data_IF_285230609700
#
_entry.id   IF_285230609700
#
_cell.length_a   1.000
_cell.length_b   1.000
_cell.length_c   1.000
_cell.angle_alpha   90.00
_cell.angle_beta   90.00
_cell.angle_gamma   90.00
#
_symmetry.space_group_name_H-M   'P 1'
#
loop_
_entity.id
_entity.type
_entity.pdbx_description
1 polymer ?
#
# COMPACT_ATOMS: atom_id res chain seq x y z
N UNK A 1 -7.78 -2.72 -2.08
CA UNK A 1 -6.83 -2.11 -2.59
C UNK A 1 -5.60 -2.10 -2.71
N UNK A 2 -4.91 -2.47 -3.84
CA UNK A 2 -3.07 -2.95 -4.05
C UNK A 2 -2.46 -1.67 -4.06
N UNK A 3 -1.17 -1.34 -3.62
CA UNK A 3 -0.56 -0.22 -4.30
C UNK A 3 0.42 -1.06 -4.52
N UNK A 4 1.02 -0.62 -5.43
CA UNK A 4 2.16 -0.95 -6.48
C UNK A 4 2.99 0.67 -7.33
N UNK A 5 4.31 0.29 -7.42
CA UNK A 5 4.92 1.26 -8.48
C UNK A 5 4.86 2.53 -7.27
N UNK A 6 5.30 3.78 -8.10
CA UNK A 6 4.98 4.95 -7.34
C UNK A 6 3.98 5.52 -5.90
N UNK A 7 2.81 4.50 -6.73
CA UNK A 7 2.06 4.40 -5.52
C UNK A 7 1.98 4.26 -3.56
N UNK A 8 3.41 3.74 -3.59
CA UNK A 8 4.05 2.97 -2.51
C UNK A 8 4.61 4.50 -1.74
N UNK A 9 4.82 5.42 -2.59
CA UNK A 9 5.09 6.81 -1.47
C UNK A 9 3.71 7.33 -0.86
N UNK A 10 2.72 6.83 -1.35
CA UNK A 10 1.48 7.40 -0.44
C UNK A 10 1.44 6.73 0.77
N UNK A 11 1.83 5.57 0.81
CA UNK A 11 1.96 4.85 1.77
C UNK A 11 3.29 4.46 3.04
N UNK A 12 3.91 5.19 2.69
CA UNK A 12 5.42 5.54 3.57
C UNK A 12 4.73 6.33 4.88
N UNK A 13 5.59 5.81 5.85
CA UNK A 13 5.36 6.52 7.53
C UNK A 13 5.31 7.76 7.28
N UNK A 14 4.94 8.87 8.69
CA UNK A 14 5.23 10.14 8.38
C UNK A 14 6.79 10.54 8.37
N UNK A 15 7.59 10.05 9.04
CA UNK A 15 9.02 10.00 8.90
C UNK A 15 9.56 10.27 7.18
N UNK A 16 9.73 9.16 7.20
CA UNK A 16 10.24 8.71 5.95
C UNK A 16 9.46 9.42 4.36
N UNK A 17 8.23 9.40 4.61
CA UNK A 17 7.54 10.72 3.68
C UNK A 17 8.10 11.79 3.87
N UNK A 18 7.87 12.58 5.05
CA UNK A 18 8.66 13.90 5.17
C UNK A 18 10.16 14.32 4.97
N UNK A 19 11.15 13.09 5.11
CA UNK A 19 12.51 12.72 4.93
C UNK A 19 12.45 12.78 2.81
N UNK A 20 11.68 12.26 2.50
CA UNK A 20 11.67 12.52 0.86
C UNK A 20 11.19 13.36 0.25
N UNK A 21 9.92 14.02 0.81
CA UNK A 21 9.07 15.01 -0.10
C UNK A 21 9.24 16.49 0.91
N UNK A 22 9.80 16.29 2.24
CA UNK A 22 10.07 17.72 2.72
C UNK A 22 8.24 18.42 3.20
N UNK A 23 7.65 17.18 3.45
CA UNK A 23 6.17 18.37 3.92
C UNK A 23 5.62 16.55 4.63
N UNK A 24 4.66 17.15 5.67
CA UNK A 24 4.02 15.65 5.97
C UNK A 24 3.52 15.11 5.23
N UNK A 25 2.98 13.42 5.27
CA UNK A 25 2.39 12.41 4.62
C UNK A 25 0.59 13.22 4.74
N UNK A 26 0.35 13.65 3.68
CA UNK A 26 -1.21 13.89 3.27
C UNK A 26 -2.20 12.67 3.89
N UNK A 27 -1.73 11.61 3.39
CA UNK A 27 -2.73 10.39 2.50
C UNK A 27 -2.89 9.72 3.95
N UNK A 28 -2.02 10.03 5.05
CA UNK A 28 -2.21 8.95 6.25
C UNK A 28 -3.64 8.96 6.99
N UNK A 29 -3.85 10.29 7.02
CA UNK A 29 -5.84 10.17 7.68
C UNK A 29 -6.66 8.90 6.65
N UNK A 30 -6.67 9.50 5.22
CA UNK A 30 -7.16 8.76 4.28
C UNK A 30 -6.95 7.44 4.61
N UNK A 31 -5.89 6.78 4.72
CA UNK A 31 -5.39 5.10 5.03
C UNK A 31 -5.67 4.58 6.35
N UNK A 32 -6.10 5.66 7.47
CA UNK A 32 -6.60 5.20 8.74
C UNK A 32 -8.12 5.10 8.54
N UNK A 33 -9.19 5.76 8.02
CA UNK A 33 -10.29 5.74 7.99
C UNK A 33 -10.63 4.53 7.18
N UNK A 34 -9.89 4.67 5.59
CA UNK A 34 -10.13 3.61 5.12
C UNK A 34 -10.16 2.57 5.77
N UNK A 35 -9.20 1.65 6.63
CA UNK A 35 -8.99 0.78 7.62
C UNK A 35 -10.00 0.64 8.53
N UNK A 36 -10.37 1.64 9.02
CA UNK A 36 -11.82 1.89 10.30
C UNK A 36 -12.67 1.55 9.60
N UNK A 37 -13.17 1.24 8.22
CA UNK A 37 -14.72 1.16 6.94
C UNK A 37 -14.28 -0.20 6.52
N UNK A 38 -13.45 -0.84 6.77
CA UNK A 38 -13.32 -2.37 6.50
C UNK A 38 -12.55 -2.69 5.25
N UNK A 39 -11.75 -1.45 4.45
CA UNK A 39 -11.13 -1.69 3.38
C UNK A 39 -10.04 -2.70 3.94
N UNK A 40 -9.45 -3.16 3.28
CA UNK A 40 -8.07 -3.93 2.82
C UNK A 40 -7.28 -3.20 1.85
N UNK A 41 -6.09 -3.34 2.76
CA UNK A 41 -5.07 -2.31 1.97
C UNK A 41 -3.68 -3.13 1.98
N UNK A 42 -3.16 -3.63 0.46
CA UNK A 42 -2.18 -4.52 0.30
C UNK A 42 -0.84 -3.80 -0.55
N UNK A 43 0.34 -4.38 -0.20
CA UNK A 43 1.39 -4.10 -1.00
C UNK A 43 2.32 -5.11 -1.51
N UNK A 44 3.04 -5.10 -2.72
CA UNK A 44 3.67 -6.23 -3.25
C UNK A 44 4.88 -6.63 -2.18
N UNK A 45 5.19 -7.56 -1.19
CA UNK A 45 6.26 -7.61 -0.77
C UNK A 45 7.82 -7.90 -1.72
N UNK A 46 7.12 -8.73 -2.35
CA UNK A 46 8.63 -9.14 -4.21
C UNK A 46 8.87 -7.68 -4.19
N UNK A 47 7.89 -6.67 -4.75
CA UNK A 47 8.12 -5.56 -5.42
C UNK A 47 9.46 -4.44 -4.05
N UNK A 48 8.27 -4.36 -3.50
CA UNK A 48 9.18 -3.82 -2.12
C UNK A 48 10.61 -4.06 -1.94
N UNK A 49 11.20 -5.61 -1.89
CA UNK A 49 12.87 -6.52 -2.16
C UNK A 49 12.99 -6.08 -3.01
N UNK A 50 12.48 -6.23 -4.46
CA UNK A 50 13.28 -5.65 -5.52
C UNK A 50 13.91 -4.07 -5.80
N UNK A 51 12.71 -2.96 -4.97
CA UNK A 51 13.05 -1.85 -4.81
C UNK A 51 14.09 -1.38 -3.51
N UNK A 52 13.77 -2.28 -2.78
CA UNK A 52 14.95 -1.89 -1.40
C UNK A 52 14.43 -1.14 -0.82
N UNK A 53 13.30 -1.34 -0.38
CA UNK A 53 12.11 -0.26 0.45
C UNK A 53 12.45 -1.22 1.71
N UNK A 54 12.25 -0.57 2.90
CA UNK A 54 12.34 -1.47 4.45
C UNK A 54 11.15 -1.69 4.35
N UNK A 55 10.49 -2.44 4.58
CA UNK A 55 8.72 -3.22 5.14
C UNK A 55 8.09 -2.03 6.06
N UNK A 56 9.49 -1.75 7.37
CA UNK A 56 9.29 -0.73 8.19
C UNK A 56 9.03 0.66 8.02
N UNK A 57 9.08 1.00 6.58
CA UNK A 57 8.86 2.44 6.48
C UNK A 57 7.54 2.91 6.43
N UNK A 58 6.80 1.86 5.80
CA UNK A 58 5.38 2.02 5.48
C UNK A 58 4.01 2.06 6.79
N UNK A 59 2.83 2.47 5.98
CA UNK A 59 1.63 2.79 7.21
C UNK A 59 1.55 1.59 7.74
N UNK A 60 1.49 1.01 9.01
CA UNK A 60 0.62 -0.01 9.78
C UNK A 60 -0.50 -0.32 9.25
N UNK A 61 -1.44 0.51 8.32
CA UNK A 61 -2.47 0.36 7.66
C UNK A 61 -2.92 -0.61 6.80
N UNK A 62 -1.44 -0.70 6.15
CA UNK A 62 -1.00 -1.21 4.95
C UNK A 62 -0.27 -3.08 5.30
N UNK A 63 -0.92 -4.01 4.15
CA UNK A 63 -1.01 -5.06 4.47
C UNK A 63 0.32 -5.59 3.60
N UNK A 64 1.82 -6.31 3.59
CA UNK A 64 2.70 -7.03 2.88
C UNK A 64 1.82 -8.45 2.35
N UNK A 65 1.51 -8.53 1.22
CA UNK A 65 1.05 -9.26 0.46
C UNK A 65 2.22 -10.16 0.03
N UNK A 66 2.37 -11.46 -0.13
CA UNK A 66 3.62 -12.49 -1.19
C UNK A 66 3.86 -11.42 -2.02
N UNK A 67 2.68 -11.29 -2.99
CA UNK A 67 2.92 -10.91 -4.21
C UNK A 67 1.73 -10.05 -4.78
N UNK A 68 1.80 -8.85 -5.59
CA UNK A 68 0.12 -8.58 -5.86
C UNK A 68 -0.70 -8.68 -6.57
N UNK A 69 -0.08 -9.71 -7.75
CA UNK A 69 -0.73 -10.23 -8.95
C UNK A 69 -1.88 -11.43 -7.89
N UNK A 70 -1.03 -12.06 -6.94
CA UNK A 70 -2.10 -13.51 -6.62
C UNK A 70 -3.13 -12.34 -5.91
N UNK A 71 -3.07 -11.64 -4.82
CA UNK A 71 -4.02 -10.85 -4.20
C UNK A 71 -5.26 -10.26 -5.58
N UNK A 72 -5.17 -9.84 -6.64
CA UNK A 72 -5.79 -9.43 -7.62
C UNK A 72 -6.30 -10.77 -7.95
N UNK A 73 -6.29 -11.89 -8.26
CA UNK A 73 -6.05 -12.99 -8.33
C UNK A 73 -7.54 -13.64 -7.80
N UNK A 74 -7.14 -13.14 -6.67
CA UNK A 74 -7.47 -14.45 -5.28
C UNK A 74 -9.04 -13.34 -5.06
N UNK A 75 -8.77 -11.81 -5.76
CA UNK A 75 -9.90 -11.12 -5.45
C UNK A 75 -11.31 -11.53 -6.59
N UNK A 76 -10.18 -11.38 -7.82
CA UNK A 76 -11.16 -11.64 -9.04
C UNK A 76 -12.24 -13.04 -9.06
N UNK A 77 -11.12 -13.64 -8.61
CA UNK A 77 -11.64 -15.20 -8.54
C UNK A 77 -13.08 -15.70 -7.91
N UNK A 78 -13.23 -14.40 -6.64
CA UNK A 78 -13.82 -14.27 -5.89
C UNK A 78 -14.86 -13.45 -6.12
N UNK A 79 -15.18 -13.16 -7.26
CA UNK A 79 -16.16 -12.51 -7.73
C UNK A 79 -16.30 -10.97 -8.11
N UNK A 80 -14.74 -10.15 -7.35
CA UNK A 80 -14.73 -9.07 -7.43
C UNK A 80 -14.16 -8.23 -8.65
N UNK A 81 -14.46 -7.10 -8.82
CA UNK A 81 -14.08 -6.22 -10.77
C UNK A 81 -13.17 -5.47 -9.92
N UNK A 82 -12.01 -5.89 -10.80
CA UNK A 82 -10.93 -4.67 -11.03
C UNK A 82 -10.97 -3.61 -11.37
N UNK A 83 -10.89 -2.47 -10.81
CA UNK A 83 -10.44 -1.39 -11.00
C UNK A 83 -9.26 -0.99 -10.99
N UNK A 84 -8.77 -0.68 -12.42
CA UNK A 84 -7.17 -0.16 -12.12
C UNK A 84 -6.53 1.32 -12.91
N UNK A 85 -5.98 2.00 -12.43
CA UNK A 85 -5.42 3.21 -12.88
C UNK A 85 -3.83 3.29 -12.97
#
# INVERSE_FOLDING_TARGET
MVFHGPAINGILDEAHYREKFGVSNPNLKVLSQLKKCGTEMFVCGQNLAADKIDPKTLSPNVEIATDALIVLMTYQNNGYSLLSF
#
